data_IF_589172263717
#
_entry.id   IF_589172263717
#
_cell.length_a   1.000
_cell.length_b   1.000
_cell.length_c   1.000
_cell.angle_alpha   90.00
_cell.angle_beta   90.00
_cell.angle_gamma   90.00
#
_symmetry.space_group_name_H-M   'P 1'
#
loop_
_entity.id
_entity.type
_entity.pdbx_description
1 polymer ?
#
# COMPACT_ATOMS: atom_id res chain seq x y z
N UNK A 1 5.31 -5.30 6.90
CA UNK A 1 4.55 -4.45 5.76
C UNK A 1 3.66 -5.75 5.07
N UNK A 2 3.94 -6.72 5.81
CA UNK A 2 3.38 -7.93 4.87
C UNK A 2 2.23 -8.95 4.98
N UNK A 3 1.46 -8.49 6.13
CA UNK A 3 0.35 -8.61 7.25
C UNK A 3 -0.97 -8.43 6.67
N UNK A 4 -1.54 -9.11 6.40
CA UNK A 4 -2.69 -9.20 5.82
C UNK A 4 -3.86 -8.17 6.56
N UNK A 5 -4.60 -7.16 6.12
CA UNK A 5 -5.25 -6.27 7.12
C UNK A 5 -6.02 -7.02 7.78
N UNK A 6 -6.95 -8.01 7.45
CA UNK A 6 -7.98 -8.34 8.21
C UNK A 6 -7.34 -9.82 8.87
N UNK A 7 -6.08 -10.53 9.15
CA UNK A 7 -5.13 -10.82 9.67
C UNK A 7 -4.64 -10.29 10.79
N UNK A 8 -4.70 -9.12 10.54
CA UNK A 8 -3.60 -8.02 11.56
C UNK A 8 -5.28 -7.36 12.27
N UNK A 9 -6.37 -7.39 11.69
CA UNK A 9 -7.73 -6.80 12.43
C UNK A 9 -7.93 -8.19 13.31
N UNK A 10 -8.05 -9.51 12.87
CA UNK A 10 -8.63 -10.70 13.33
C UNK A 10 -7.75 -10.73 14.55
N UNK A 11 -6.78 -10.90 14.79
CA UNK A 11 -5.49 -10.76 15.60
C UNK A 11 -5.58 -9.69 17.01
N UNK A 12 -5.68 -8.73 16.41
CA UNK A 12 -6.56 -7.19 17.16
C UNK A 12 -7.79 -7.89 18.44
N UNK A 13 -8.55 -8.17 16.75
CA UNK A 13 -10.23 -8.23 17.52
C UNK A 13 -10.06 -9.73 18.26
N UNK A 14 -9.50 -10.36 18.44
CA UNK A 14 -9.55 -11.55 19.13
C UNK A 14 -8.90 -11.06 20.59
N UNK A 15 -8.54 -9.99 21.02
CA UNK A 15 -7.96 -9.45 22.17
C UNK A 15 -8.28 -7.86 22.31
N UNK A 16 -9.69 -8.31 21.47
CA UNK A 16 -10.61 -6.76 22.12
C UNK A 16 -10.28 -5.56 21.30
N UNK A 17 -8.79 -5.48 20.60
CA UNK A 17 -8.62 -3.98 19.99
C UNK A 17 -8.41 -3.98 18.12
N UNK A 18 -8.46 -2.41 18.49
CA UNK A 18 -8.54 -1.96 16.56
C UNK A 18 -7.32 -1.36 16.28
N UNK A 19 -6.93 -1.65 15.00
CA UNK A 19 -5.84 -0.43 14.20
C UNK A 19 -6.76 0.89 13.75
N UNK A 20 -7.78 0.96 13.68
CA UNK A 20 -8.80 1.94 13.02
C UNK A 20 -8.77 2.38 11.78
N UNK A 21 -7.63 1.44 11.15
CA UNK A 21 -7.34 1.61 9.72
C UNK A 21 -8.44 0.74 8.92
N UNK A 22 -9.65 0.89 8.11
CA UNK A 22 -10.44 0.21 7.04
C UNK A 22 -10.37 0.70 6.04
N UNK A 23 -9.30 -0.31 4.78
CA UNK A 23 -9.50 0.02 3.66
C UNK A 23 -10.50 -0.98 3.06
N UNK A 24 -11.55 -0.37 2.05
CA UNK A 24 -12.46 -1.45 2.17
C UNK A 24 -12.14 -2.99 1.10
N UNK A 25 -10.29 -2.90 0.87
CA UNK A 25 -9.58 -4.55 0.81
C UNK A 25 -9.12 -4.70 2.07
N UNK A 26 -9.83 -4.90 3.17
CA UNK A 26 -9.20 -4.89 4.43
C UNK A 26 -8.87 -7.00 4.38
N UNK A 27 -9.88 -7.68 3.50
CA UNK A 27 -9.80 -9.30 3.60
C UNK A 27 -8.36 -9.60 2.68
N UNK A 28 -8.37 -8.67 1.78
CA UNK A 28 -7.23 -9.15 0.78
C UNK A 28 -5.88 -8.18 0.65
N UNK A 29 -5.65 -7.52 1.42
CA UNK A 29 -4.77 -6.53 0.82
C UNK A 29 -3.73 -6.52 2.63
N UNK A 30 -2.49 -6.93 2.07
CA UNK A 30 -1.89 -6.48 3.20
C UNK A 30 -1.38 -4.99 3.61
N UNK A 31 -0.95 -4.77 4.70
CA UNK A 31 -0.62 -3.45 4.81
C UNK A 31 -0.51 -2.64 3.77
N UNK A 32 0.99 -3.29 2.80
CA UNK A 32 1.35 -2.78 1.60
C UNK A 32 0.15 -2.80 1.00
N UNK A 33 -0.81 -3.85 0.34
CA UNK A 33 -1.51 -4.21 -0.33
C UNK A 33 -3.23 -3.09 -0.24
N UNK A 34 -2.81 -2.48 1.16
CA UNK A 34 -4.31 -1.43 1.25
C UNK A 34 -4.52 -0.51 0.25
N UNK A 35 -3.84 -0.70 -1.03
CA UNK A 35 -3.71 0.21 -2.25
C UNK A 35 -4.72 0.00 -3.11
N UNK A 36 -5.08 -1.31 -3.27
CA UNK A 36 -5.66 -2.15 -4.10
C UNK A 36 -6.98 -2.64 -4.00
N UNK A 37 -8.06 -2.61 -4.51
CA UNK A 37 -8.99 -2.54 -4.23
C UNK A 37 -10.15 -3.95 -4.71
N UNK A 38 -11.61 -3.86 -3.52
CA UNK A 38 -12.86 -4.82 -3.88
C UNK A 38 -13.06 -5.52 -4.81
N UNK A 39 -12.93 -5.19 -6.04
CA UNK A 39 -13.67 -5.57 -7.66
C UNK A 39 -13.26 -6.53 -8.05
N UNK A 40 -12.73 -7.90 -7.78
CA UNK A 40 -12.55 -8.72 -8.59
C UNK A 40 -13.09 -9.65 -9.27
N UNK A 41 -13.84 -9.99 -10.06
CA UNK A 41 -14.88 -11.34 -10.48
C UNK A 41 -16.33 -10.42 -11.10
N UNK A 42 -16.38 -8.76 -10.69
CA UNK A 42 -17.92 -8.25 -11.11
C UNK A 42 -17.20 -7.98 -12.63
N UNK A 43 -19.11 -7.66 -12.70
CA UNK A 43 -18.86 -7.00 -14.21
C UNK A 43 -19.39 -5.51 -14.06
N UNK A 44 -18.09 -4.61 -14.77
CA UNK A 44 -18.24 -3.15 -14.64
C UNK A 44 -19.30 -2.39 -15.43
N UNK A 45 -20.24 -2.55 -15.68
CA UNK A 45 -21.16 -2.55 -17.07
C UNK A 45 -21.01 -0.96 -17.97
N UNK A 46 -20.44 0.17 -16.81
CA UNK A 46 -20.58 1.66 -16.97
C UNK A 46 -18.95 2.23 -17.32
N UNK A 47 -18.44 1.15 -16.73
CA UNK A 47 -16.77 1.79 -16.70
C UNK A 47 -15.96 2.15 -17.88
N UNK A 48 -16.20 1.48 -19.28
CA UNK A 48 -16.14 0.96 -20.12
C UNK A 48 -16.25 2.60 -21.20
N UNK A 49 -17.37 2.50 -21.14
CA UNK A 49 -18.33 3.65 -21.56
C UNK A 49 -17.71 4.94 -20.79
N UNK A 50 -17.49 5.26 -19.48
CA UNK A 50 -17.16 6.58 -18.79
C UNK A 50 -15.66 6.51 -18.95
N UNK A 51 -14.86 5.61 -19.18
CA UNK A 51 -13.38 5.80 -20.28
C UNK A 51 -13.42 6.24 -21.13
N UNK A 52 -14.05 5.87 -22.40
CA UNK A 52 -14.07 6.16 -24.09
C UNK A 52 -14.27 7.76 -23.72
N UNK A 53 -15.42 8.19 -23.22
CA UNK A 53 -16.01 9.91 -22.93
C UNK A 53 -15.22 10.66 -22.51
N UNK A 54 -14.75 10.25 -21.08
CA UNK A 54 -13.73 11.42 -20.02
C UNK A 54 -12.19 11.25 -20.86
N UNK A 55 -12.17 10.28 -21.58
CA UNK A 55 -10.13 9.99 -21.54
C UNK A 55 -10.14 10.21 -22.97
N UNK A 56 -11.10 10.20 -23.62
CA UNK A 56 -11.04 9.55 -25.52
C UNK A 56 -10.15 8.75 -25.73
N UNK A 57 -10.28 7.54 -25.28
CA UNK A 57 -9.68 6.26 -25.31
C UNK A 57 -10.68 5.24 -26.04
N UNK A 58 -9.87 4.61 -27.11
CA UNK A 58 -10.64 3.95 -27.99
C UNK A 58 -10.04 2.31 -27.14
N UNK A 59 -11.27 1.64 -26.29
CA UNK A 59 -10.47 0.42 -26.48
C UNK A 59 -10.03 -0.89 -26.94
N UNK A 60 -10.37 -1.21 -28.11
CA UNK A 60 -10.24 -1.52 -29.07
C UNK A 60 -8.71 -1.46 -29.79
N UNK A 61 -8.01 -0.46 -29.24
CA UNK A 61 -6.89 -0.07 -29.52
C UNK A 61 -5.82 -0.97 -27.89
N UNK A 62 -5.20 -1.80 -28.03
CA UNK A 62 -4.22 -2.70 -27.01
C UNK A 62 -3.13 -2.48 -27.20
N UNK A 63 -2.04 -1.10 -26.87
CA UNK A 63 -0.51 -1.10 -26.53
C UNK A 63 -0.05 -2.57 -26.00
N UNK A 64 1.22 -3.29 -26.71
CA UNK A 64 1.60 -4.52 -26.42
C UNK A 64 2.92 -4.52 -25.14
N UNK A 65 1.89 -5.08 -24.28
CA UNK A 65 3.57 -5.26 -23.09
C UNK A 65 4.37 -6.70 -23.48
N UNK A 66 5.79 -6.54 -22.72
CA UNK A 66 6.41 -8.09 -22.32
C UNK A 66 6.26 -8.78 -21.24
N UNK A 67 5.95 -10.01 -21.72
CA UNK A 67 5.86 -10.96 -20.84
C UNK A 67 6.80 -10.97 -20.07
N UNK A 68 6.89 -12.08 -18.70
CA UNK A 68 8.03 -11.53 -18.28
C UNK A 68 9.10 -12.65 -18.66
N UNK A 69 8.79 -13.86 -19.29
CA UNK A 69 9.54 -14.50 -19.59
C UNK A 69 10.03 -14.18 -20.74
N UNK A 70 10.07 -13.16 -21.51
CA UNK A 70 10.48 -12.11 -22.68
C UNK A 70 11.47 -11.41 -21.70
N UNK A 71 11.56 -10.90 -21.01
CA UNK A 71 12.28 -9.54 -20.25
C UNK A 71 13.63 -10.54 -20.08
N UNK A 72 14.45 -9.36 -20.50
CA UNK A 72 16.24 -9.92 -20.66
C UNK A 72 16.62 -9.11 -18.88
N UNK A 73 16.68 -10.04 -17.49
CA UNK A 73 16.94 -9.83 -16.90
C UNK A 73 18.36 -9.89 -16.57
N UNK A 74 18.94 -8.62 -15.92
CA UNK A 74 20.30 -8.50 -15.76
C UNK A 74 20.73 -10.02 -14.58
N UNK A 75 21.87 -10.98 -15.14
CA UNK A 75 22.65 -11.65 -13.89
C UNK A 75 23.28 -11.02 -12.69
N UNK A 76 23.02 -11.59 -11.78
CA UNK A 76 23.23 -11.29 -10.39
C UNK A 76 24.50 -10.91 -10.11
N UNK A 77 25.65 -9.82 -9.61
CA UNK A 77 26.71 -9.74 -9.31
C UNK A 77 27.43 -10.83 -8.61
N UNK A 78 28.52 -11.41 -9.17
CA UNK A 78 29.63 -12.86 -8.25
C UNK A 78 29.50 -11.96 -6.35
N UNK A 79 29.17 -12.60 -5.81
CA UNK A 79 29.18 -12.27 -3.82
C UNK A 79 29.14 -13.44 -3.09
N UNK A 80 29.71 -15.03 -3.97
CA UNK A 80 30.26 -15.77 -3.53
C UNK A 80 30.67 -16.01 -1.54
N UNK A 81 31.16 -15.16 -1.48
CA UNK A 81 31.69 -15.04 0.18
C UNK A 81 30.47 -14.62 1.03
N UNK A 82 29.15 -13.59 0.53
CA UNK A 82 28.36 -13.16 1.42
C UNK A 82 27.28 -14.07 1.12
N UNK A 83 26.91 -15.32 0.21
CA UNK A 83 25.94 -16.34 -0.18
C UNK A 83 26.30 -17.27 0.84
N UNK A 84 28.29 -17.47 1.04
CA UNK A 84 28.36 -18.59 1.76
C UNK A 84 28.07 -18.53 3.73
N UNK A 85 28.75 -17.15 3.79
CA UNK A 85 28.18 -16.45 4.85
C UNK A 85 26.68 -16.61 5.59
N UNK A 86 25.71 -16.27 4.56
CA UNK A 86 24.27 -16.57 4.53
C UNK A 86 23.92 -18.41 4.95
N UNK A 87 24.50 -18.39 4.31
CA UNK A 87 24.56 -19.96 4.13
C UNK A 87 24.77 -20.99 5.91
N UNK A 88 26.24 -20.52 6.10
CA UNK A 88 26.34 -20.83 7.01
C UNK A 88 25.79 -20.69 8.59
N UNK A 89 24.77 -18.98 8.34
CA UNK A 89 24.11 -18.72 9.70
C UNK A 89 22.43 -19.33 9.09
N UNK A 90 22.51 -20.27 8.27
CA UNK A 90 21.09 -20.61 7.80
C UNK A 90 20.32 -19.63 7.75
N UNK A 91 20.44 -18.41 7.06
CA UNK A 91 19.88 -17.51 6.89
C UNK A 91 18.78 -17.30 5.36
N UNK A 92 17.86 -17.50 4.79
CA UNK A 92 16.64 -17.53 3.94
C UNK A 92 17.36 -16.28 3.16
N UNK A 93 17.72 -16.80 2.07
CA UNK A 93 18.03 -15.75 0.74
C UNK A 93 17.43 -16.54 -1.06
N UNK A 94 17.34 -15.73 -1.64
CA UNK A 94 17.58 -15.97 -3.07
C UNK A 94 17.95 -14.99 -3.92
N UNK A 95 18.63 -15.66 -5.08
CA UNK A 95 19.38 -14.66 -6.03
C UNK A 95 18.41 -15.05 -7.69
N UNK A 96 17.12 -16.02 -7.26
CA UNK A 96 16.38 -16.00 -9.03
C UNK A 96 16.12 -15.07 -9.07
N UNK A 97 15.90 -14.86 -10.66
CA UNK A 97 15.47 -13.13 -11.09
C UNK A 97 14.23 -13.02 -11.01
N UNK A 98 13.15 -13.80 -10.42
CA UNK A 98 11.65 -13.72 -9.91
C UNK A 98 11.80 -12.98 -8.73
N UNK A 99 12.74 -13.28 -8.06
CA UNK A 99 12.27 -12.70 -6.88
C UNK A 99 13.29 -10.84 -6.52
N UNK A 100 14.28 -11.01 -7.42
CA UNK A 100 15.37 -10.23 -7.77
C UNK A 100 13.92 -8.88 -8.50
N UNK A 101 13.71 -9.59 -9.20
CA UNK A 101 12.86 -7.97 -10.38
C UNK A 101 11.63 -7.51 -9.38
N UNK A 102 10.89 -8.36 -8.80
CA UNK A 102 9.85 -7.91 -7.64
C UNK A 102 10.25 -7.15 -6.47
N UNK A 103 11.44 -7.05 -6.42
CA UNK A 103 11.86 -6.41 -5.24
C UNK A 103 12.74 -5.10 -5.86
N UNK A 104 12.84 -4.65 -7.18
CA UNK A 104 13.74 -3.89 -7.55
C UNK A 104 12.91 -2.47 -7.94
N UNK A 105 11.28 -2.37 -7.93
CA UNK A 105 11.06 -1.35 -8.40
C UNK A 105 9.76 -1.13 -7.18
N UNK A 106 9.48 0.22 -7.16
CA UNK A 106 7.91 0.31 -6.86
C UNK A 106 6.69 0.25 -7.71
N UNK A 107 5.69 1.49 -7.27
CA UNK A 107 4.53 1.51 -7.92
C UNK A 107 4.18 2.85 -8.83
N UNK A 108 5.63 3.78 -8.94
CA UNK A 108 4.98 4.95 -9.59
C UNK A 108 4.79 4.34 -11.07
N UNK A 109 3.96 5.50 -12.02
CA UNK A 109 3.90 5.22 -13.24
C UNK A 109 5.45 4.71 -14.09
N UNK A 110 6.68 5.39 -14.31
CA UNK A 110 7.56 4.81 -14.25
C UNK A 110 7.95 3.76 -14.06
N UNK A 111 8.26 3.29 -12.89
CA UNK A 111 8.63 1.57 -12.76
C UNK A 111 7.55 0.82 -13.38
N UNK A 112 5.34 0.92 -13.74
CA UNK A 112 4.94 0.05 -14.39
C UNK A 112 5.91 0.17 -15.79
N UNK A 113 5.36 1.45 -16.63
CA UNK A 113 6.23 1.46 -17.59
C UNK A 113 7.20 1.08 -18.32
N UNK A 114 8.23 1.04 -17.46
CA UNK A 114 9.65 0.16 -17.80
C UNK A 114 9.02 -1.47 -17.75
N UNK A 115 8.78 -1.99 -16.56
CA UNK A 115 8.50 -3.11 -16.98
C UNK A 115 7.49 -3.32 -18.26
N UNK A 116 6.61 -3.03 -18.41
CA UNK A 116 5.57 -3.01 -19.71
C UNK A 116 6.27 -3.33 -20.59
N UNK A 117 7.05 -2.15 -21.16
CA UNK A 117 8.09 -2.05 -22.43
C UNK A 117 9.64 -2.98 -22.72
N UNK A 118 9.46 -3.66 -20.84
CA UNK A 118 10.80 -4.74 -21.03
C UNK A 118 12.15 -3.85 -20.92
N UNK A 119 11.99 -2.91 -20.56
CA UNK A 119 12.94 -1.86 -19.82
C UNK A 119 13.67 -2.49 -18.38
N UNK A 120 14.39 -3.31 -18.14
CA UNK A 120 14.84 -3.62 -16.80
C UNK A 120 16.20 -2.94 -16.35
N UNK A 121 16.51 -1.74 -15.37
CA UNK A 121 17.51 -1.21 -15.25
C UNK A 121 18.94 -1.99 -13.98
N UNK A 122 19.19 -1.82 -13.11
CA UNK A 122 19.77 -2.20 -12.01
C UNK A 122 19.06 -2.58 -11.18
N UNK A 123 19.30 -4.03 -10.64
CA UNK A 123 18.43 -4.69 -9.51
C UNK A 123 18.80 -4.99 -8.44
N UNK A 124 18.83 -5.78 -7.37
CA UNK A 124 19.12 -6.35 -6.03
C UNK A 124 19.90 -7.51 -7.03
N UNK A 125 21.26 -7.93 -6.68
CA UNK A 125 21.47 -9.14 -6.89
C UNK A 125 21.43 -10.55 -6.01
N UNK A 126 20.97 -10.33 -4.86
CA UNK A 126 20.05 -11.41 -3.75
C UNK A 126 19.18 -10.46 -2.50
N UNK A 127 18.66 -11.38 -2.34
CA UNK A 127 16.74 -11.28 -2.01
C UNK A 127 17.52 -12.12 -0.57
N UNK A 128 17.07 -11.27 0.76
CA UNK A 128 17.42 -11.96 2.00
C UNK A 128 16.36 -11.94 3.17
N UNK A 129 15.82 -13.03 3.91
CA UNK A 129 14.44 -12.55 4.78
C UNK A 129 15.01 -12.63 6.14
N UNK A 130 15.27 -12.12 6.61
CA UNK A 130 15.38 -12.32 8.08
C UNK A 130 14.23 -12.58 8.77
N UNK A 131 13.81 -13.70 9.93
CA UNK A 131 12.98 -13.47 10.78
C UNK A 131 13.14 -12.84 12.09
N UNK A 132 13.86 -12.39 12.42
CA UNK A 132 14.30 -11.45 13.77
C UNK A 132 15.24 -10.48 13.86
N UNK A 133 15.35 -9.81 14.83
CA UNK A 133 16.13 -8.52 15.16
C UNK A 133 17.58 -9.11 14.78
N UNK A 134 17.80 -10.50 15.41
CA UNK A 134 19.20 -10.56 15.93
C UNK A 134 19.69 -11.15 14.63
N UNK A 135 18.73 -11.79 13.23
CA UNK A 135 19.19 -11.82 11.99
C UNK A 135 19.45 -10.54 11.14
N UNK A 136 18.67 -9.62 11.62
CA UNK A 136 19.34 -8.23 10.75
C UNK A 136 20.04 -8.23 11.37
N UNK A 137 20.60 -7.71 12.62
CA UNK A 137 22.17 -7.24 12.80
C UNK A 137 22.94 -8.00 12.35
N UNK A 138 23.14 -8.99 12.26
CA UNK A 138 23.72 -10.91 11.63
C UNK A 138 23.82 -10.02 10.42
N UNK A 139 23.26 -10.01 9.38
CA UNK A 139 23.28 -9.43 8.07
C UNK A 139 23.82 -7.75 7.65
N UNK A 140 23.63 -7.01 8.66
CA UNK A 140 24.51 -5.57 8.61
C UNK A 140 25.53 -5.50 8.69
N UNK A 141 25.53 -6.49 9.71
CA UNK A 141 27.53 -6.57 9.98
C UNK A 141 28.45 -6.94 9.02
N UNK A 142 27.74 -8.24 8.49
CA UNK A 142 27.96 -8.70 6.98
C UNK A 142 27.94 -8.04 5.87
N UNK A 143 26.98 -7.21 5.74
CA UNK A 143 26.91 -6.50 4.46
C UNK A 143 28.27 -5.31 4.54
N UNK A 144 28.55 -5.09 5.62
CA UNK A 144 29.64 -4.27 5.82
C UNK A 144 30.96 -4.95 5.75
N UNK A 145 31.35 -5.84 6.60
CA UNK A 145 32.05 -6.94 6.17
C UNK A 145 32.27 -7.04 4.29
N UNK A 146 31.25 -7.66 3.75
CA UNK A 146 31.60 -7.99 2.40
C UNK A 146 31.64 -6.41 1.48
N UNK A 147 31.27 -5.53 1.94
CA UNK A 147 30.89 -4.34 1.22
C UNK A 147 30.01 -4.77 0.33
N UNK A 148 28.80 -5.16 0.55
CA UNK A 148 27.18 -5.19 0.46
C UNK A 148 26.88 -3.93 0.38
N UNK A 149 25.67 -3.66 -0.64
CA UNK A 149 24.68 -2.43 0.00
C UNK A 149 23.73 -2.75 0.12
N UNK A 150 22.79 -3.13 1.23
CA UNK A 150 21.59 -2.88 1.98
C UNK A 150 20.29 -2.02 1.10
N UNK A 151 19.51 -2.84 0.85
CA UNK A 151 18.21 -1.68 0.46
C UNK A 151 16.72 -2.47 1.20
N UNK A 152 16.61 -2.35 2.23
CA UNK A 152 15.27 -2.88 3.19
C UNK A 152 14.20 -2.37 2.20
N UNK A 153 13.57 -3.81 1.81
CA UNK A 153 12.33 -3.22 1.45
C UNK A 153 11.40 -4.07 2.33
N UNK A 154 10.13 -3.60 2.56
CA UNK A 154 8.67 -4.17 3.07
C UNK A 154 7.65 -4.76 2.15
N UNK A 155 6.66 -3.80 1.83
CA UNK A 155 5.51 -4.09 0.90
C UNK A 155 5.38 -4.06 -0.13
N UNK A 156 6.83 -3.33 -0.75
CA UNK A 156 6.87 -3.17 -2.19
C UNK A 156 6.07 -2.15 -2.62
N UNK A 157 5.86 -1.30 -1.93
CA UNK A 157 4.73 0.08 -2.55
C UNK A 157 5.26 1.19 -2.35
N UNK A 158 6.19 1.76 -2.50
CA UNK A 158 7.08 2.90 -2.73
C UNK A 158 6.17 3.93 -4.05
N UNK A 159 6.13 4.85 -3.93
CA UNK A 159 5.37 5.48 -5.22
C UNK A 159 7.04 6.74 -5.41
N UNK A 160 7.49 6.65 -4.81
CA UNK A 160 8.77 7.69 -4.14
C UNK A 160 9.91 7.20 -5.27
N UNK A 161 10.06 5.98 -5.75
CA UNK A 161 11.82 5.28 -6.39
C UNK A 161 12.27 4.82 -5.24
N UNK A 162 11.92 4.90 -3.88
CA UNK A 162 13.26 4.62 -2.70
C UNK A 162 13.34 3.23 -2.54
N UNK A 163 12.84 2.02 -3.57
CA UNK A 163 13.29 1.11 -3.92
C UNK A 163 14.36 0.90 -5.39
N UNK A 164 14.37 1.87 -6.26
CA UNK A 164 15.15 1.97 -7.36
C UNK A 164 16.69 2.12 -7.02
N UNK A 165 17.33 0.69 -7.59
CA UNK A 165 18.95 0.32 -7.18
C UNK A 165 19.89 1.27 -8.42
N UNK A 166 20.51 2.48 -7.62
CA UNK A 166 21.16 3.33 -8.45
C UNK A 166 21.85 2.74 -9.52
N UNK A 167 21.90 2.70 -10.68
CA UNK A 167 22.50 2.42 -11.91
C UNK A 167 24.15 2.60 -11.94
N UNK A 168 24.57 3.15 -11.72
CA UNK A 168 26.23 3.33 -11.14
C UNK A 168 26.83 3.05 -10.00
N UNK A 169 25.94 1.78 -9.15
CA UNK A 169 26.41 1.08 -7.99
C UNK A 169 26.98 -0.29 -8.00
N UNK A 170 28.19 0.09 -8.04
CA UNK A 170 28.89 -1.27 -8.66
C UNK A 170 29.21 -2.72 -7.39
N UNK A 171 28.66 -1.95 -6.47
CA UNK A 171 29.02 -3.50 -5.21
C UNK A 171 27.25 -4.01 -5.58
N UNK A 172 27.33 -5.39 -4.85
CA UNK A 172 26.74 -6.08 -4.63
C UNK A 172 25.43 -5.23 -4.21
N UNK A 173 24.22 -5.76 -4.35
CA UNK A 173 22.87 -5.24 -3.75
C UNK A 173 22.06 -5.92 -3.39
N UNK A 174 21.88 -5.87 -1.68
CA UNK A 174 21.36 -7.16 -1.18
C UNK A 174 19.85 -6.32 -0.47
N UNK A 175 18.71 -6.57 -1.43
CA UNK A 175 17.21 -6.20 -0.87
C UNK A 175 17.06 -6.82 0.25
N UNK A 176 17.07 -6.62 1.66
CA UNK A 176 16.76 -7.12 2.99
C UNK A 176 15.05 -7.13 3.21
N UNK A 177 14.27 -8.16 2.88
CA UNK A 177 12.91 -8.22 2.78
C UNK A 177 12.56 -8.72 4.19
N UNK A 178 12.03 -7.65 4.85
CA UNK A 178 11.28 -7.79 6.07
C UNK A 178 9.60 -8.40 6.56
N UNK A 179 9.41 -8.96 5.43
CA UNK A 179 8.27 -9.58 5.15
C UNK A 179 7.68 -10.63 5.86
N UNK A 180 8.88 -11.50 6.35
CA UNK A 180 8.86 -12.57 7.51
C UNK A 180 9.03 -12.13 9.14
N UNK A 181 9.19 -11.12 9.34
CA UNK A 181 9.41 -10.52 10.63
C UNK A 181 7.80 -9.24 10.75
N UNK A 182 6.82 -9.96 11.10
CA UNK A 182 5.44 -10.10 11.16
C UNK A 182 4.32 -10.13 12.61
N UNK A 183 5.90 -10.80 13.71
CA UNK A 183 4.77 -11.07 14.57
C UNK A 183 3.88 -9.69 15.42
N UNK A 184 3.41 -10.23 16.21
CA UNK A 184 2.82 -9.07 17.60
C UNK A 184 3.96 -9.70 19.07
N UNK A 185 4.48 -8.84 19.95
CA UNK A 185 5.48 -9.40 20.57
C UNK A 185 4.91 -8.74 21.71
N UNK A 186 3.79 -8.18 22.13
CA UNK A 186 3.20 -7.78 23.54
C UNK A 186 2.04 -7.22 23.02
N UNK A 187 1.12 -7.21 23.96
CA UNK A 187 -0.08 -5.80 23.90
C UNK A 187 -0.03 -5.64 25.53
N UNK A 188 0.22 -4.23 25.97
CA UNK A 188 -0.81 -3.77 27.05
C UNK A 188 -1.26 -3.07 26.93
N UNK A 189 -2.44 -3.71 27.65
CA UNK A 189 -3.83 -3.57 27.88
C UNK A 189 -4.20 -2.11 28.76
N UNK A 190 -3.54 -1.89 30.06
CA UNK A 190 -3.53 -0.79 30.80
C UNK A 190 -2.81 0.40 29.85
N UNK A 191 -2.39 0.78 29.13
CA UNK A 191 -1.62 1.79 28.07
C UNK A 191 -2.14 1.98 27.02
N UNK A 192 -2.93 0.79 26.38
CA UNK A 192 -3.62 0.58 25.31
C UNK A 192 -2.25 0.82 24.27
N UNK A 193 -1.36 -0.02 24.32
CA UNK A 193 -0.03 0.18 23.33
C UNK A 193 0.41 -1.41 23.36
N UNK A 194 0.70 -1.67 21.48
CA UNK A 194 0.95 -2.90 21.29
C UNK A 194 2.50 -2.76 20.37
N UNK A 195 3.14 -3.79 20.95
CA UNK A 195 4.78 -3.85 20.38
C UNK A 195 4.60 -4.77 19.46
N UNK A 196 4.25 -4.77 18.20
CA UNK A 196 4.74 -5.42 17.17
C UNK A 196 6.38 -5.07 17.13
N UNK A 197 6.56 -6.01 15.53
CA UNK A 197 8.08 -5.26 14.76
C UNK A 197 7.67 -3.94 14.11
N UNK A 198 7.59 -3.09 14.45
CA UNK A 198 8.08 -1.57 14.11
C UNK A 198 7.54 0.34 15.28
N UNK A 199 8.09 0.94 15.50
CA UNK A 199 8.55 1.73 16.57
C UNK A 199 7.36 2.91 17.00
N UNK A 200 7.91 2.84 18.48
CA UNK A 200 8.04 3.87 19.59
C UNK A 200 8.19 3.80 21.01
N UNK A 201 9.43 5.06 21.45
CA UNK A 201 10.00 4.75 23.00
C UNK A 201 10.39 6.38 23.22
N UNK A 202 10.19 7.08 23.97
CA UNK A 202 10.26 8.65 24.39
C UNK A 202 11.15 9.12 25.03
N UNK A 203 12.45 10.02 24.89
CA UNK A 203 13.57 10.95 26.04
C UNK A 203 14.06 11.52 24.80
N UNK A 204 13.70 12.99 25.17
CA UNK A 204 15.13 13.99 24.54
C UNK A 204 14.78 14.44 23.26
N UNK A 205 15.53 15.06 22.43
CA UNK A 205 14.86 15.62 21.10
C UNK A 205 14.12 13.76 20.35
N UNK A 206 13.49 14.43 19.59
CA UNK A 206 12.85 13.08 19.27
C UNK A 206 13.78 12.24 17.71
N UNK A 207 14.81 11.54 17.91
CA UNK A 207 15.51 10.59 17.60
C UNK A 207 14.51 9.90 16.77
N UNK A 208 13.74 9.93 17.01
CA UNK A 208 12.30 9.03 15.91
C UNK A 208 12.10 9.82 15.19
N UNK A 209 12.23 11.15 14.96
CA UNK A 209 11.65 11.91 13.63
C UNK A 209 13.19 12.23 12.90
N UNK A 210 14.19 11.78 13.49
CA UNK A 210 15.54 11.54 12.67
C UNK A 210 15.10 10.12 11.53
N UNK A 211 14.79 9.48 12.21
CA UNK A 211 14.12 8.18 11.56
C UNK A 211 13.11 7.54 10.61
N UNK A 212 11.80 8.46 11.41
CA UNK A 212 10.56 8.81 10.36
C UNK A 212 11.13 9.56 9.66
N UNK A 213 10.42 8.89 8.05
CA UNK A 213 11.05 9.58 6.59
C UNK A 213 12.03 9.42 5.92
N UNK A 214 13.37 8.96 6.80
CA UNK A 214 14.65 8.79 6.12
C UNK A 214 14.95 7.25 5.26
N UNK A 215 13.40 7.09 4.76
CA UNK A 215 13.35 5.99 3.47
C UNK A 215 14.69 4.89 3.19
N UNK A 216 14.70 4.50 4.56
CA UNK A 216 15.86 3.10 4.65
C UNK A 216 17.39 3.41 4.62
N UNK A 217 17.34 4.85 4.43
CA UNK A 217 18.86 5.65 4.18
C UNK A 217 19.67 5.26 5.74
N UNK A 218 18.65 5.82 6.83
CA UNK A 218 19.52 5.43 8.06
C UNK A 218 19.59 4.35 8.55
N UNK A 219 19.06 2.69 8.18
CA UNK A 219 19.64 1.60 8.81
C UNK A 219 17.81 0.54 8.89
N UNK A 220 17.43 0.32 9.02
CA UNK A 220 16.56 -1.00 9.36
C UNK A 220 15.60 -0.98 10.52
N UNK A 221 14.47 -0.79 10.41
CA UNK A 221 13.37 -0.75 12.06
C UNK A 221 13.12 -1.96 11.66
N UNK A 222 13.55 -2.79 12.91
CA UNK A 222 13.29 -3.80 13.47
C UNK A 222 11.76 -4.08 14.57
N UNK A 223 11.98 -3.21 15.04
CA UNK A 223 10.90 -3.07 16.17
C UNK A 223 9.83 -2.10 16.45
N UNK A 224 8.46 -2.68 17.83
CA UNK A 224 7.69 -1.42 17.81
C UNK A 224 6.96 -0.92 18.62
N UNK A 225 6.28 0.39 19.08
CA UNK A 225 5.33 0.62 19.47
C UNK A 225 3.85 1.61 19.05
N UNK A 226 3.12 0.47 18.89
CA UNK A 226 2.03 1.52 18.47
C UNK A 226 0.98 1.62 19.27
N UNK A 227 0.47 2.95 19.08
CA UNK A 227 -1.09 2.63 20.16
C UNK A 227 -2.12 2.31 19.64
N UNK A 228 -3.06 1.35 20.01
CA UNK A 228 -4.13 0.81 19.52
C UNK A 228 -5.14 1.22 20.52
N UNK A 229 -6.62 0.95 19.81
CA UNK A 229 -7.72 1.68 20.79
C UNK A 229 -8.75 0.00 20.67
N UNK A 230 -9.95 0.30 21.70
CA UNK A 230 -10.71 -0.83 21.93
C UNK A 230 -11.72 -0.96 20.93
N UNK A 231 -11.91 -2.03 20.53
CA UNK A 231 -12.84 -2.00 19.12
C UNK A 231 -14.10 -1.55 19.16
N UNK A 232 -14.19 -0.31 18.32
CA UNK A 232 -15.40 0.54 18.79
C UNK A 232 -16.72 -0.63 18.66
N UNK A 233 -17.75 -0.28 19.46
CA UNK A 233 -18.91 -1.11 19.55
C UNK A 233 -19.80 -1.05 18.22
N UNK A 234 -19.85 0.12 17.58
CA UNK A 234 -20.98 0.64 16.54
C UNK A 234 -19.70 1.42 15.30
N UNK A 235 -19.48 0.96 13.92
CA UNK A 235 -19.01 1.18 12.87
C UNK A 235 -20.38 1.70 11.91
N UNK A 236 -20.37 3.04 11.40
CA UNK A 236 -21.34 3.19 10.92
C UNK A 236 -20.86 4.38 9.37
N UNK A 237 -21.30 3.79 8.46
CA UNK A 237 -20.97 4.93 6.85
C UNK A 237 -21.61 4.94 6.39
N UNK A 238 -21.60 6.47 6.10
CA UNK A 238 -22.74 7.23 5.78
C UNK A 238 -21.90 8.80 4.72
N UNK A 239 -23.07 8.75 4.23
CA UNK A 239 -22.63 9.79 2.36
C UNK A 239 -23.38 11.02 2.26
N UNK A 240 -22.79 11.93 2.21
CA UNK A 240 -23.85 13.41 2.03
C UNK A 240 -23.29 13.73 0.31
N UNK A 241 -24.36 14.78 -0.17
CA UNK A 241 -23.98 15.48 -1.51
C UNK A 241 -24.49 16.64 -1.22
N UNK A 242 -22.81 17.44 -1.85
CA UNK A 242 -23.17 19.17 -1.47
C UNK A 242 -23.11 19.75 -3.13
N UNK A 243 -24.18 20.62 -3.12
CA UNK A 243 -24.27 20.94 -4.75
C UNK A 243 -23.22 22.00 -5.44
N UNK A 244 -22.10 22.07 -4.44
CA UNK A 244 -20.63 22.18 -5.47
C UNK A 244 -19.93 21.65 -4.16
N UNK A 245 -18.76 21.73 -4.78
CA UNK A 245 -17.45 21.20 -4.28
C UNK A 245 -17.02 22.20 -3.35
N UNK A 246 -17.04 23.63 -3.70
CA UNK A 246 -16.75 24.80 -2.21
C UNK A 246 -18.06 24.28 -0.95
N UNK A 247 -19.19 23.97 -1.02
CA UNK A 247 -20.45 23.83 -0.04
C UNK A 247 -19.34 22.61 1.03
N UNK A 248 -18.80 21.60 -0.06
CA UNK A 248 -18.18 20.37 0.96
C UNK A 248 -17.23 20.87 1.36
N UNK A 249 -16.12 21.67 0.66
CA UNK A 249 -14.73 22.41 1.76
C UNK A 249 -15.26 23.15 3.46
N UNK A 250 -16.58 24.51 2.98
CA UNK A 250 -17.05 24.85 3.89
C UNK A 250 -17.41 23.83 5.13
N UNK A 251 -18.19 22.77 4.41
CA UNK A 251 -19.08 22.07 5.87
C UNK A 251 -17.40 21.33 6.35
N UNK A 252 -16.35 20.94 5.84
CA UNK A 252 -15.34 20.09 6.36
C UNK A 252 -14.72 21.50 7.41
N UNK A 253 -14.42 22.28 6.92
CA UNK A 253 -13.64 23.57 7.79
C UNK A 253 -14.52 23.84 8.95
N UNK A 254 -15.85 23.38 8.70
CA UNK A 254 -16.92 24.15 9.40
C UNK A 254 -16.65 22.53 11.11
N UNK A 255 -17.03 21.40 10.40
CA UNK A 255 -16.26 20.39 11.17
C UNK A 255 -15.14 20.42 12.08
N UNK A 256 -14.17 21.03 11.19
CA UNK A 256 -12.74 21.07 11.98
C UNK A 256 -12.81 22.10 12.86
N UNK A 257 -13.28 23.19 12.46
CA UNK A 257 -13.67 24.11 13.95
C UNK A 257 -14.53 23.85 14.39
N UNK A 258 -15.13 23.06 14.76
CA UNK A 258 -16.29 22.31 15.63
C UNK A 258 -15.71 21.20 16.41
N UNK A 259 -14.42 20.79 16.02
CA UNK A 259 -13.80 19.81 16.63
C UNK A 259 -14.45 17.99 16.95
N UNK A 260 -15.72 18.15 15.74
CA UNK A 260 -16.98 17.11 15.78
C UNK A 260 -16.52 16.03 14.78
N UNK A 261 -15.02 15.80 14.09
CA UNK A 261 -14.62 15.25 13.17
C UNK A 261 -15.16 13.60 13.02
N UNK A 262 -15.83 12.74 12.56
CA UNK A 262 -15.74 11.31 12.56
C UNK A 262 -14.48 10.68 12.18
N UNK A 263 -14.60 9.56 12.28
CA UNK A 263 -12.91 8.49 12.38
C UNK A 263 -12.57 9.34 10.85
N UNK A 264 -13.33 9.11 9.73
CA UNK A 264 -12.63 8.99 8.32
C UNK A 264 -13.88 10.03 7.48
N UNK A 265 -13.12 11.36 7.22
CA UNK A 265 -14.42 11.68 6.11
C UNK A 265 -13.46 12.32 4.75
N UNK A 266 -14.07 12.21 3.62
CA UNK A 266 -13.35 12.04 2.59
C UNK A 266 -14.32 12.70 1.28
N UNK A 267 -14.07 14.28 0.97
CA UNK A 267 -14.59 14.92 -0.22
C UNK A 267 -14.18 14.38 -1.25
N UNK A 268 -15.12 13.98 -2.29
CA UNK A 268 -14.88 13.69 -3.37
C UNK A 268 -15.33 15.00 -4.30
N UNK A 269 -14.57 15.46 -5.60
CA UNK A 269 -15.06 16.09 -6.36
C UNK A 269 -16.07 15.39 -7.39
N UNK A 270 -16.40 16.09 -8.25
CA UNK A 270 -17.49 15.62 -9.54
C UNK A 270 -17.50 14.22 -10.14
N UNK A 271 -15.49 14.72 -10.55
CA UNK A 271 -15.28 14.05 -11.66
C UNK A 271 -14.87 12.31 -11.06
N UNK A 272 -14.55 12.33 -9.69
CA UNK A 272 -14.64 11.43 -8.93
C UNK A 272 -15.67 10.27 -8.97
N UNK A 273 -16.86 10.91 -8.02
CA UNK A 273 -18.07 10.89 -7.89
C UNK A 273 -18.58 10.25 -8.68
N UNK A 274 -18.49 11.14 -10.30
CA UNK A 274 -19.12 10.50 -11.50
C UNK A 274 -18.45 9.11 -11.50
N UNK A 275 -16.92 8.40 -11.36
CA UNK A 275 -16.30 7.65 -11.44
C UNK A 275 -16.87 6.55 -10.69
N UNK A 276 -16.86 7.34 -9.39
CA UNK A 276 -17.53 5.78 -8.62
C UNK A 276 -18.97 5.65 -8.73
N UNK A 277 -19.47 6.31 -9.23
CA UNK A 277 -21.27 5.73 -9.96
C UNK A 277 -20.88 4.72 -11.43
N UNK A 278 -19.90 4.64 -11.88
CA UNK A 278 -19.24 4.34 -13.12
C UNK A 278 -18.82 2.64 -13.46
N UNK A 279 -18.23 2.96 -11.71
CA UNK A 279 -17.69 1.37 -11.10
C UNK A 279 -19.13 0.52 -10.21
N UNK A 280 -20.29 1.55 -10.57
CA UNK A 280 -21.13 0.39 -9.37
C UNK A 280 -21.27 -0.90 -10.71
N UNK A 281 -21.73 -2.67 -9.95
CA UNK A 281 -21.74 -3.09 -10.48
C UNK A 281 -23.28 -3.39 -11.05
N UNK A 282 -23.51 -4.03 -12.49
CA UNK A 282 -24.79 -4.69 -12.49
C UNK A 282 -25.92 -5.79 -11.35
N UNK A 283 -26.73 -4.76 -10.51
CA UNK A 283 -27.32 -5.85 -9.59
C UNK A 283 -29.01 -6.05 -9.98
N UNK A 284 -28.88 -7.28 -10.70
CA UNK A 284 -30.27 -7.62 -11.83
C UNK A 284 -31.57 -7.57 -10.92
N UNK A 285 -31.82 -6.19 -9.78
CA UNK A 285 -33.20 -6.13 -9.59
C UNK A 285 -33.54 -4.77 -9.80
N UNK A 286 -34.85 -5.50 -10.67
CA UNK A 286 -35.42 -4.39 -11.25
C UNK A 286 -36.22 -3.48 -10.35
N UNK A 287 -36.25 -3.58 -9.07
CA UNK A 287 -36.68 -2.73 -7.99
C UNK A 287 -35.69 -1.92 -7.67
N UNK A 288 -34.01 -2.58 -7.16
CA UNK A 288 -33.26 -1.70 -7.07
C UNK A 288 -32.83 -0.52 -8.10
N UNK A 289 -32.71 -0.73 -9.42
CA UNK A 289 -32.66 0.07 -10.79
C UNK A 289 -33.79 1.19 -10.61
N UNK A 290 -35.00 1.16 -10.49
CA UNK A 290 -35.87 2.16 -10.35
C UNK A 290 -35.65 2.94 -8.30
N UNK A 291 -35.32 2.46 -7.46
CA UNK A 291 -34.71 3.16 -6.61
C UNK A 291 -33.84 3.76 -7.03
N UNK A 292 -32.37 3.88 -7.84
CA UNK A 292 -31.91 4.56 -8.18
C UNK A 292 -31.59 5.45 -8.82
N UNK A 293 -33.00 5.35 -9.88
CA UNK A 293 -33.38 6.20 -11.10
C UNK A 293 -34.37 7.39 -10.17
N UNK A 294 -34.83 7.06 -8.82
CA UNK A 294 -35.78 8.13 -8.18
C UNK A 294 -34.66 8.78 -7.27
N UNK A 295 -33.69 7.89 -6.80
CA UNK A 295 -31.85 8.93 -6.05
C UNK A 295 -31.47 9.85 -7.32
N UNK A 296 -31.32 9.29 -8.05
CA UNK A 296 -30.81 10.43 -9.38
C UNK A 296 -31.95 11.33 -9.88
N UNK A 297 -33.28 10.84 -10.08
CA UNK A 297 -34.71 12.04 -10.13
C UNK A 297 -34.71 12.80 -8.43
N UNK A 298 -33.97 12.71 -7.86
CA UNK A 298 -34.28 13.22 -6.32
C UNK A 298 -33.08 14.54 -5.94
N UNK A 299 -31.73 14.07 -6.78
CA UNK A 299 -30.86 14.69 -6.52
C UNK A 299 -30.86 15.41 -7.95
N UNK A 300 -31.16 15.09 -9.22
CA UNK A 300 -30.77 16.17 -10.07
C UNK A 300 -31.90 16.95 -10.26
N UNK A 301 -33.33 16.88 -9.95
CA UNK A 301 -34.59 17.62 -10.05
C UNK A 301 -35.43 17.85 -8.94
N UNK A 302 -34.83 17.81 -7.84
CA UNK A 302 -35.85 18.11 -6.37
C UNK A 302 -34.45 19.03 -5.66
N UNK A 303 -33.07 18.78 -5.69
CA UNK A 303 -32.17 19.57 -4.76
C UNK A 303 -31.76 20.54 -5.60
N UNK A 304 -31.95 20.47 -6.52
CA UNK A 304 -31.06 21.64 -7.93
C UNK A 304 -29.69 21.59 -7.75
N UNK A 305 -29.30 20.51 -8.03
CA UNK A 305 -27.86 19.85 -8.27
C UNK A 305 -27.67 19.89 -9.59
N UNK A 306 -26.75 20.80 -10.21
CA UNK A 306 -26.14 20.78 -11.56
C UNK A 306 -24.97 19.96 -11.63
N UNK A 307 -26.02 18.65 -11.44
CA UNK A 307 -25.26 17.53 -12.08
C UNK A 307 -24.78 17.60 -13.56
N UNK A 308 -23.84 18.06 -14.18
CA UNK A 308 -23.23 18.35 -15.81
C UNK A 308 -23.85 17.32 -15.80
N UNK A 309 -24.90 16.04 -16.32
CA UNK A 309 -25.05 15.35 -17.29
C UNK A 309 -24.71 14.81 -18.33
N UNK A 310 -23.89 14.01 -18.51
CA UNK A 310 -23.03 12.96 -19.58
C UNK A 310 -23.94 13.80 -20.22
#
# INVERSE_FOLDING_TARGET
AGIIGQDLEKQLNEKGYTCGHEPDSIEFSSLGGWISTRASGQTLPYLMKFMEKNLGVNIEIQTPSIRYEDLIIPIPFDNQDFINFLLSNNISFSNKSNYRLVRSHGHTVHDIANLRNGTVGRIPDIIVWPKSEEEVVTIVDAAQKFNVVIIPIGGGTSVTGALECPSEEARSICSLDLTLMNAIIYIDDRNLLCRAQVPRLSSGPDLQQIILGSEGILGVVTEATVKIFPKPEVKKYDSFVFPTFEHGVNFFREIAKQHCQCASLRLVDNQQFLMGQAMKTYNGSLLKSLKHALEGLYITKWKNFKVKTL
#
